data_IF_079946635125
#
_entry.id   IF_079946635125
#
_cell.length_a   1.000
_cell.length_b   1.000
_cell.length_c   1.000
_cell.angle_alpha   90.00
_cell.angle_beta   90.00
_cell.angle_gamma   90.00
#
_symmetry.space_group_name_H-M   'P 1'
#
loop_
_entity.id
_entity.type
_entity.pdbx_description
1 polymer ?
#
# COMPACT_ATOMS: atom_id res chain seq x y z
N UNK A 1 -15.28 -31.35 -72.87
CA UNK A 1 -15.57 -29.75 -72.34
C UNK A 1 -16.53 -29.96 -71.26
N UNK A 2 -15.41 -29.76 -69.93
CA UNK A 2 -15.00 -28.37 -68.60
C UNK A 2 -16.18 -28.04 -68.67
N UNK A 3 -16.77 -27.66 -67.21
CA UNK A 3 -16.66 -26.90 -66.10
C UNK A 3 -17.35 -27.65 -64.63
N UNK A 4 -17.00 -27.92 -63.39
CA UNK A 4 -17.12 -27.75 -61.79
C UNK A 4 -17.53 -26.60 -61.88
N UNK A 5 -19.07 -26.70 -61.04
CA UNK A 5 -19.11 -25.33 -60.03
C UNK A 5 -20.14 -26.49 -58.75
N UNK A 6 -19.27 -26.47 -57.68
CA UNK A 6 -19.00 -25.67 -56.17
C UNK A 6 -20.10 -25.18 -55.81
N UNK A 7 -19.87 -25.86 -54.47
CA UNK A 7 -21.01 -25.74 -53.51
C UNK A 7 -19.86 -24.56 -52.62
N UNK A 8 -20.89 -23.41 -52.30
CA UNK A 8 -20.66 -22.35 -51.39
C UNK A 8 -21.58 -22.60 -49.83
N UNK A 9 -20.08 -22.74 -49.26
CA UNK A 9 -20.63 -22.86 -47.41
C UNK A 9 -20.79 -21.76 -46.65
N UNK A 10 -20.98 -20.84 -46.17
CA UNK A 10 -21.30 -19.95 -45.48
C UNK A 10 -20.76 -20.20 -44.19
N UNK A 11 -19.97 -19.89 -43.73
CA UNK A 11 -19.77 -20.27 -42.16
C UNK A 11 -19.42 -18.60 -41.46
N UNK A 12 -20.29 -18.35 -40.26
CA UNK A 12 -20.78 -16.94 -39.67
C UNK A 12 -19.40 -17.09 -39.07
N UNK A 13 -18.17 -16.13 -38.93
CA UNK A 13 -17.49 -16.46 -38.05
C UNK A 13 -18.03 -14.95 -36.39
N UNK A 14 -18.07 -15.56 -35.51
CA UNK A 14 -18.45 -14.71 -34.36
C UNK A 14 -16.98 -13.79 -33.99
N UNK A 15 -17.02 -12.77 -34.05
CA UNK A 15 -15.92 -11.79 -33.59
C UNK A 15 -15.90 -11.45 -31.98
N UNK A 16 -15.22 -12.42 -31.21
CA UNK A 16 -14.70 -11.74 -29.98
C UNK A 16 -14.36 -10.98 -29.71
N UNK A 17 -15.10 -9.64 -29.57
CA UNK A 17 -14.75 -8.64 -28.91
C UNK A 17 -13.74 -8.57 -28.02
N UNK A 18 -12.30 -8.71 -27.84
CA UNK A 18 -11.27 -8.61 -27.02
C UNK A 18 -11.31 -6.69 -26.75
N UNK A 19 -11.50 -6.67 -25.32
CA UNK A 19 -11.62 -5.14 -24.21
C UNK A 19 -9.97 -5.45 -24.34
N UNK A 20 -9.15 -4.14 -24.76
CA UNK A 20 -7.44 -4.37 -24.57
C UNK A 20 -7.51 -4.01 -23.10
N UNK A 21 -6.70 -4.98 -22.65
CA UNK A 21 -6.53 -5.13 -20.87
C UNK A 21 -5.56 -4.08 -20.89
N UNK A 22 -5.59 -2.66 -19.66
CA UNK A 22 -4.92 -1.85 -19.48
C UNK A 22 -3.58 -2.60 -18.94
N UNK A 23 -2.44 -1.92 -19.42
CA UNK A 23 -1.64 -2.17 -18.69
C UNK A 23 -1.05 -2.02 -17.45
N UNK A 24 -0.90 -3.09 -16.11
CA UNK A 24 -0.26 -2.31 -15.03
C UNK A 24 1.01 -2.36 -14.88
N UNK A 25 1.26 -1.43 -14.06
CA UNK A 25 3.23 -0.93 -13.68
C UNK A 25 3.05 -1.19 -12.04
N UNK A 26 4.23 -1.89 -12.54
CA UNK A 26 4.10 -2.38 -10.60
C UNK A 26 5.60 -1.32 -10.14
N UNK A 27 5.48 -1.09 -8.33
CA UNK A 27 6.26 -0.28 -8.05
C UNK A 27 6.63 -1.01 -6.48
N UNK A 28 8.03 -1.11 -7.04
CA UNK A 28 8.59 -2.00 -5.40
C UNK A 28 9.13 -1.21 -4.26
N UNK A 29 9.70 -1.79 -2.98
CA UNK A 29 9.81 -0.69 -1.99
C UNK A 29 10.73 0.74 -2.39
N UNK A 30 11.71 0.37 -3.46
CA UNK A 30 12.34 1.90 -4.04
C UNK A 30 11.88 2.84 -4.28
N UNK A 31 10.37 2.71 -4.37
CA UNK A 31 9.68 3.53 -5.59
C UNK A 31 8.78 4.30 -4.17
N UNK A 32 8.45 3.67 -2.79
CA UNK A 32 8.28 4.06 -2.00
C UNK A 32 9.58 4.84 -0.69
N UNK A 33 9.63 5.89 -0.58
CA UNK A 33 9.97 7.04 0.72
C UNK A 33 9.40 6.73 2.08
N UNK A 34 10.59 5.92 2.55
CA UNK A 34 10.08 5.32 4.03
C UNK A 34 10.59 5.56 5.20
N UNK A 35 10.21 6.32 5.88
CA UNK A 35 11.27 7.25 7.47
C UNK A 35 10.57 6.02 8.66
N UNK A 36 11.22 5.40 9.81
CA UNK A 36 11.53 5.43 10.47
C UNK A 36 11.24 6.05 11.95
N UNK A 37 9.66 5.77 12.59
CA UNK A 37 9.72 6.88 13.68
C UNK A 37 9.51 5.91 15.33
N UNK A 38 9.83 6.22 16.34
CA UNK A 38 9.78 6.37 17.32
C UNK A 38 8.54 5.09 17.90
N UNK A 39 8.43 4.09 18.31
CA UNK A 39 7.63 3.03 19.00
C UNK A 39 7.36 1.93 17.63
N UNK A 40 8.33 1.44 16.74
CA UNK A 40 8.17 0.98 15.48
C UNK A 40 7.01 1.67 14.09
N UNK A 41 6.92 2.55 14.55
CA UNK A 41 6.18 3.32 13.54
C UNK A 41 6.73 3.44 12.30
N UNK A 42 6.27 3.50 10.94
CA UNK A 42 6.83 3.72 9.92
C UNK A 42 5.83 4.74 8.91
N UNK A 43 6.27 6.00 8.49
CA UNK A 43 5.95 7.05 7.84
C UNK A 43 6.28 6.78 6.08
N UNK A 44 5.33 6.56 5.04
CA UNK A 44 5.74 6.39 3.72
C UNK A 44 5.34 7.48 2.94
N UNK A 45 6.19 7.81 1.78
CA UNK A 45 5.23 8.62 0.87
C UNK A 45 5.64 8.23 -0.75
N UNK A 46 4.76 8.08 -1.45
CA UNK A 46 5.11 8.01 -2.90
C UNK A 46 4.24 8.47 -3.74
N UNK A 47 4.38 8.16 -5.14
CA UNK A 47 3.37 9.24 -6.29
C UNK A 47 4.17 8.90 -7.94
N UNK A 48 3.36 9.19 -8.69
CA UNK A 48 3.34 9.21 -10.13
C UNK A 48 3.14 10.65 -10.43
N UNK A 49 3.83 11.26 -11.46
CA UNK A 49 3.95 12.38 -12.31
C UNK A 49 3.97 11.70 -13.91
N UNK A 50 3.12 12.98 -14.51
CA UNK A 50 3.38 12.66 -15.76
C UNK A 50 2.62 11.21 -16.64
N UNK A 51 1.36 10.70 -15.89
CA UNK A 51 0.93 9.85 -16.66
C UNK A 51 0.55 9.78 -17.91
N UNK A 52 0.33 9.51 -19.04
CA UNK A 52 -0.05 9.93 -20.11
C UNK A 52 -1.61 9.26 -20.25
N UNK A 53 -2.39 9.64 -21.21
CA UNK A 53 -3.50 10.01 -21.68
C UNK A 53 -4.27 8.69 -21.57
N UNK A 54 -4.88 8.16 -20.61
CA UNK A 54 -5.92 6.79 -20.63
C UNK A 54 -6.20 6.04 -19.35
N UNK A 55 -6.76 5.00 -19.18
CA UNK A 55 -6.72 4.54 -18.15
C UNK A 55 -5.24 3.78 -17.59
N UNK A 56 -4.97 4.00 -16.43
CA UNK A 56 -3.94 3.55 -15.64
C UNK A 56 -4.54 2.22 -14.46
N UNK A 57 -3.53 1.17 -14.37
CA UNK A 57 -3.76 0.84 -12.73
C UNK A 57 -1.61 0.30 -12.52
N UNK A 58 -1.86 1.40 -11.35
CA UNK A 58 -0.40 1.19 -10.62
C UNK A 58 -0.66 0.52 -9.11
N UNK A 59 0.50 -0.61 -8.92
CA UNK A 59 -0.03 -1.18 -8.01
C UNK A 59 1.67 -1.17 -7.13
N UNK A 60 1.45 -0.81 -6.30
CA UNK A 60 2.51 -0.98 -5.11
C UNK A 60 3.38 -1.61 -4.18
N UNK A 61 4.12 -2.59 -3.97
CA UNK A 61 4.59 -3.91 -3.39
C UNK A 61 5.21 -3.52 -2.02
N UNK A 62 5.19 -3.69 -1.14
CA UNK A 62 5.75 -3.71 0.15
C UNK A 62 5.11 -4.95 0.96
N UNK A 63 6.32 -5.26 1.95
CA UNK A 63 6.71 -5.89 2.91
C UNK A 63 7.03 -5.20 3.77
N UNK A 64 6.13 -5.35 5.50
CA UNK A 64 6.54 -5.12 6.48
C UNK A 64 7.50 -6.81 7.54
N UNK A 65 8.02 -6.01 8.19
CA UNK A 65 8.46 -7.49 9.32
C UNK A 65 7.77 -7.86 10.44
N UNK A 66 6.97 -6.73 10.72
CA UNK A 66 5.70 -7.02 12.02
C UNK A 66 4.37 -6.67 11.52
N UNK A 67 3.39 -7.26 12.41
CA UNK A 67 2.32 -6.56 12.37
C UNK A 67 1.46 -5.54 12.46
N UNK A 68 0.78 -5.30 12.06
CA UNK A 68 0.45 -3.69 12.79
C UNK A 68 -0.66 -3.27 12.11
N UNK A 69 -1.33 -2.25 12.47
CA UNK A 69 -2.21 -0.86 11.19
C UNK A 69 -1.67 0.18 10.66
N UNK A 70 -2.02 0.20 9.08
CA UNK A 70 -1.88 1.17 8.45
C UNK A 70 -2.88 2.12 8.48
N UNK A 71 -2.77 3.31 7.79
CA UNK A 71 -3.98 4.41 7.59
C UNK A 71 -3.19 5.09 6.60
N UNK A 72 -3.86 5.68 5.62
CA UNK A 72 -3.15 7.09 4.65
C UNK A 72 -4.32 7.36 3.35
N UNK A 73 -3.60 7.73 2.58
CA UNK A 73 -4.30 8.86 1.46
C UNK A 73 -3.94 8.69 0.56
N UNK A 74 -4.71 8.64 -0.60
CA UNK A 74 -3.68 9.41 -2.52
C UNK A 74 -4.94 10.68 -2.92
N UNK A 75 -4.18 11.19 -3.42
CA UNK A 75 -4.61 12.43 -3.73
C UNK A 75 -4.10 13.17 -4.71
N UNK A 76 -5.09 13.65 -6.04
CA UNK A 76 -4.99 14.42 -7.31
C UNK A 76 -4.70 16.01 -7.12
N UNK A 77 -4.62 16.66 -7.84
CA UNK A 77 -4.93 17.90 -8.35
C UNK A 77 -4.30 18.13 -9.11
N UNK A 78 -5.56 19.17 -10.17
CA UNK A 78 -5.82 19.63 -11.15
C UNK A 78 -5.96 21.21 -11.64
N UNK A 79 -6.01 21.72 -12.69
CA UNK A 79 -5.94 23.38 -12.46
C UNK A 79 -7.35 23.77 -13.06
N UNK A 80 -7.89 22.63 -14.33
CA UNK A 80 -8.96 23.00 -14.84
C UNK A 80 -9.81 21.22 -15.50
N UNK A 81 -10.93 20.94 -14.79
CA UNK A 81 -11.64 19.62 -14.77
C UNK A 81 -11.57 19.21 -16.10
N UNK A 82 -11.25 17.57 -16.35
CA UNK A 82 -10.79 17.37 -17.63
C UNK A 82 -10.09 18.50 -18.53
N UNK A 83 -8.79 18.91 -17.89
CA UNK A 83 -7.92 19.24 -18.62
C UNK A 83 -7.02 18.42 -18.70
N UNK A 84 -5.76 18.83 -19.35
CA UNK A 84 -4.69 17.47 -19.81
C UNK A 84 -3.72 17.31 -18.23
N UNK A 85 -4.07 17.78 -17.41
CA UNK A 85 -3.10 17.52 -16.27
C UNK A 85 -4.25 16.96 -15.08
N UNK A 86 -5.56 16.82 -15.63
CA UNK A 86 -6.50 16.26 -14.45
C UNK A 86 -6.03 14.76 -14.37
N UNK A 87 -6.74 13.92 -13.29
CA UNK A 87 -6.30 13.06 -13.36
C UNK A 87 -7.50 12.79 -12.40
N UNK A 88 -8.81 11.79 -12.92
CA UNK A 88 -9.59 10.97 -11.72
C UNK A 88 -9.61 9.48 -11.70
N UNK A 89 -9.18 9.46 -9.99
CA UNK A 89 -9.43 8.12 -9.38
C UNK A 89 -10.75 7.53 -9.36
N UNK A 90 -10.21 6.30 -9.78
CA UNK A 90 -11.67 5.30 -10.00
C UNK A 90 -11.73 4.60 -9.17
N UNK A 91 -10.80 3.76 -8.49
CA UNK A 91 -10.39 3.28 -7.28
C UNK A 91 -9.20 3.09 -6.74
N UNK A 92 -8.99 2.86 -5.53
CA UNK A 92 -7.76 2.68 -4.78
C UNK A 92 -8.19 1.43 -3.64
N UNK A 93 -7.18 0.57 -3.62
CA UNK A 93 -7.10 -0.47 -2.79
C UNK A 93 -6.06 -1.09 -1.70
N UNK A 94 -5.81 -0.93 -0.18
CA UNK A 94 -4.94 -1.38 0.29
C UNK A 94 -5.51 -2.68 0.45
N UNK A 95 -4.55 -3.84 0.48
CA UNK A 95 -4.74 -5.07 0.64
C UNK A 95 -6.38 -5.66 0.75
N UNK A 96 -6.84 -5.54 -1.00
CA UNK A 96 -8.61 -5.37 -0.84
C UNK A 96 -9.47 -4.45 -0.50
N UNK A 97 -9.39 -3.86 1.12
CA UNK A 97 -9.94 -2.63 1.18
C UNK A 97 -9.64 -1.46 0.60
N UNK A 98 -11.12 -0.85 0.34
CA UNK A 98 -11.11 0.40 -0.51
C UNK A 98 -11.06 1.42 -0.12
N UNK A 99 -10.19 2.33 -0.22
CA UNK A 99 -10.23 3.68 -0.28
C UNK A 99 -11.49 4.34 -0.31
N UNK A 100 -11.98 5.17 0.54
CA UNK A 100 -12.78 6.00 0.09
C UNK A 100 -12.65 7.62 0.36
N UNK A 101 -13.19 8.71 -0.61
CA UNK A 101 -13.03 9.67 -0.19
C UNK A 101 -13.97 10.69 -1.25
N UNK A 102 -13.30 11.14 -1.93
CA UNK A 102 -13.36 12.69 -2.62
C UNK A 102 -13.21 12.28 -4.38
N UNK A 103 -13.99 11.86 -4.97
CA UNK A 103 -13.47 11.35 -6.49
C UNK A 103 -14.87 11.96 -7.82
N UNK A 104 -14.27 11.86 -9.04
CA UNK A 104 -14.49 12.86 -10.10
C UNK A 104 -14.80 14.23 -9.33
N UNK A 105 -14.02 14.91 -8.85
CA UNK A 105 -13.82 16.48 -8.30
C UNK A 105 -12.59 16.95 -9.05
N UNK A 106 -12.46 18.14 -9.21
CA UNK A 106 -10.97 19.08 -9.62
C UNK A 106 -9.87 18.28 -8.98
N UNK A 107 -9.89 18.26 -7.50
CA UNK A 107 -9.07 17.76 -6.97
C UNK A 107 -9.61 16.57 -5.81
N UNK A 108 -9.11 15.41 -6.20
CA UNK A 108 -9.80 13.91 -5.17
C UNK A 108 -8.62 14.03 -4.66
N UNK A 109 -9.49 12.77 -3.24
CA UNK A 109 -8.71 12.52 -1.99
C UNK A 109 -9.34 11.55 -1.62
N UNK A 110 -9.16 9.98 -1.40
CA UNK A 110 -9.34 9.11 -1.08
C UNK A 110 -8.27 8.57 0.51
N UNK A 111 -8.84 7.81 1.42
CA UNK A 111 -8.57 7.21 2.44
C UNK A 111 -8.78 5.95 3.02
N UNK A 112 -7.59 5.42 3.80
CA UNK A 112 -8.55 4.59 4.76
C UNK A 112 -7.73 4.42 6.05
N UNK A 113 -8.53 3.96 7.04
CA UNK A 113 -8.35 3.92 8.66
C UNK A 113 -7.81 2.95 8.99
N UNK A 114 -6.49 2.19 9.46
CA UNK A 114 -6.39 1.30 10.54
C UNK A 114 -6.72 -0.18 9.69
N UNK A 115 -5.95 -0.19 8.45
CA UNK A 115 -6.08 -1.65 8.02
C UNK A 115 -5.47 -2.31 8.62
N UNK A 116 -5.07 -3.64 8.86
CA UNK A 116 -4.23 -4.41 9.11
C UNK A 116 -3.20 -5.00 7.90
N UNK A 117 -1.76 -4.94 8.68
CA UNK A 117 -0.97 -5.10 7.84
C UNK A 117 -0.43 -6.06 8.52
N UNK A 118 0.33 -7.87 7.56
CA UNK A 118 0.52 -8.55 8.40
C UNK A 118 1.97 -9.11 7.88
N UNK A 119 2.79 -9.11 9.01
CA UNK A 119 4.58 -9.53 8.82
C UNK A 119 4.53 -10.59 7.78
N UNK A 120 5.43 -9.92 7.11
CA UNK A 120 6.22 -10.97 6.11
C UNK A 120 5.65 -11.26 5.11
N UNK A 121 4.02 -10.97 4.58
CA UNK A 121 3.50 -10.71 3.87
C UNK A 121 3.84 -9.72 2.81
N UNK A 122 3.55 -9.92 1.64
CA UNK A 122 3.19 -8.83 0.27
C UNK A 122 2.38 -8.43 0.52
N UNK A 123 2.14 -6.41 1.13
CA UNK A 123 1.08 -6.49 0.72
C UNK A 123 1.04 -5.26 -0.52
N UNK A 124 -0.04 -4.72 -0.99
CA UNK A 124 -0.31 -4.10 -2.19
C UNK A 124 -1.09 -3.08 -1.98
N UNK A 125 -0.60 -2.01 -2.29
CA UNK A 125 -1.87 -0.74 -2.98
C UNK A 125 -2.11 -0.39 -4.32
N UNK A 126 -3.29 -0.68 -4.89
CA UNK A 126 -3.55 -0.76 -5.96
C UNK A 126 -4.22 0.71 -6.27
N UNK A 127 -3.89 1.57 -7.37
CA UNK A 127 -4.19 2.57 -7.38
C UNK A 127 -4.76 2.85 -9.12
N UNK A 128 -6.09 2.89 -9.72
CA UNK A 128 -6.95 2.57 -10.77
C UNK A 128 -7.53 4.50 -11.13
N UNK A 129 -7.52 5.06 -12.07
CA UNK A 129 -7.53 6.01 -12.09
C UNK A 129 -7.71 6.36 -14.10
N UNK A 130 -7.88 7.46 -14.63
CA UNK A 130 -7.74 7.85 -15.81
C UNK A 130 -7.44 9.11 -15.94
N UNK A 131 -6.04 9.26 -16.52
CA UNK A 131 -5.55 10.11 -16.61
C UNK A 131 -5.84 11.12 -18.17
N UNK A 132 -5.82 12.35 -18.38
CA UNK A 132 -6.06 13.21 -19.31
C UNK A 132 -4.97 13.59 -20.22
N UNK A 133 -3.70 13.15 -19.94
CA UNK A 133 -2.69 13.33 -20.83
C UNK A 133 -1.08 13.77 -19.86
N UNK A 134 -1.18 14.24 -18.66
CA UNK A 134 0.08 14.72 -18.15
C UNK A 134 -0.69 14.52 -16.32
N UNK A 135 -0.89 13.55 -16.21
CA UNK A 135 -1.75 13.80 -14.81
C UNK A 135 -0.91 12.98 -13.94
N UNK A 136 -1.15 13.52 -12.35
CA UNK A 136 -0.51 13.10 -10.96
C UNK A 136 -0.87 12.61 -9.80
N UNK A 137 -0.34 12.29 -8.89
CA UNK A 137 -1.17 11.54 -7.90
C UNK A 137 -0.10 11.34 -7.13
N UNK A 138 -0.23 11.87 -5.62
CA UNK A 138 0.42 11.75 -4.15
C UNK A 138 -0.15 10.84 -3.52
N UNK A 139 0.53 10.51 -2.69
CA UNK A 139 0.08 9.28 -1.47
C UNK A 139 1.44 9.42 -0.40
N UNK A 140 0.55 9.39 1.04
CA UNK A 140 1.17 8.88 2.29
C UNK A 140 0.48 8.12 2.74
N UNK A 141 1.20 6.96 4.08
CA UNK A 141 0.94 6.26 4.54
C UNK A 141 1.57 6.14 5.87
N UNK A 142 0.81 6.22 7.08
CA UNK A 142 1.20 5.89 8.35
C UNK A 142 1.40 4.65 8.83
N UNK A 143 2.48 3.48 9.50
CA UNK A 143 1.73 1.98 9.89
C UNK A 143 2.67 2.36 11.09
N UNK A 144 1.51 1.39 12.39
CA UNK A 144 1.92 1.70 13.67
C UNK A 144 2.39 -0.04 14.06
N UNK A 145 2.87 -0.43 14.59
CA UNK A 145 3.59 -1.50 14.79
C UNK A 145 2.40 -2.45 16.28
N UNK A 146 1.84 -3.34 15.70
CA UNK A 146 1.43 -3.99 17.71
C UNK A 146 2.03 -5.15 18.05
N UNK A 147 3.57 -4.29 18.07
CA UNK A 147 4.78 -5.25 18.31
C UNK A 147 4.69 -5.45 19.83
N UNK A 148 4.18 -6.14 20.73
CA UNK A 148 3.93 -6.31 22.14
C UNK A 148 5.74 -6.60 22.96
N UNK A 149 6.09 -6.00 23.52
CA UNK A 149 7.39 -6.25 24.07
C UNK A 149 7.54 -7.79 24.22
N UNK A 150 8.79 -7.99 23.61
CA UNK A 150 8.63 -9.52 23.47
C UNK A 150 9.42 -10.23 24.98
N UNK A 151 8.95 -11.26 25.36
CA UNK A 151 8.98 -11.94 26.39
C UNK A 151 10.42 -12.04 26.85
N UNK A 152 11.40 -11.84 26.40
CA UNK A 152 12.84 -12.19 26.23
C UNK A 152 13.28 -10.29 27.21
N UNK A 153 12.35 -9.34 26.63
CA UNK A 153 12.58 -8.03 26.78
C UNK A 153 12.39 -7.99 28.44
N UNK A 154 10.96 -8.66 28.57
CA UNK A 154 10.15 -8.86 29.71
C UNK A 154 11.25 -9.73 30.80
N UNK A 155 11.59 -10.74 30.66
CA UNK A 155 12.53 -11.45 31.00
C UNK A 155 14.15 -10.56 31.28
N UNK A 156 14.30 -9.75 30.73
CA UNK A 156 15.14 -8.87 31.34
C UNK A 156 15.09 -8.29 31.77
N UNK A 157 14.04 -7.14 31.88
CA UNK A 157 13.42 -6.85 33.00
C UNK A 157 13.18 -6.95 34.47
N UNK A 158 12.77 -8.20 34.65
CA UNK A 158 12.29 -8.92 35.78
C UNK A 158 13.83 -9.17 36.05
N UNK A 159 14.76 -9.76 35.33
CA UNK A 159 15.60 -10.39 35.93
C UNK A 159 16.56 -9.45 36.37
N UNK A 160 16.90 -7.88 35.52
CA UNK A 160 17.19 -7.09 35.79
C UNK A 160 16.94 -6.32 37.11
N UNK A 161 15.59 -6.08 37.71
CA UNK A 161 14.83 -6.14 38.91
C UNK A 161 14.86 -7.39 39.85
N UNK A 162 15.19 -8.00 39.05
CA UNK A 162 15.77 -9.68 40.58
C UNK A 162 17.03 -9.78 41.25
N UNK A 163 17.85 -9.40 39.93
CA UNK A 163 19.46 -9.09 40.30
C UNK A 163 19.46 -7.70 41.54
N UNK A 164 18.99 -6.99 40.93
CA UNK A 164 18.95 -5.48 41.80
C UNK A 164 18.41 -5.52 43.03
N UNK A 165 17.18 -6.52 43.64
CA UNK A 165 16.39 -6.72 44.74
C UNK A 165 17.50 -8.04 45.61
N UNK A 166 18.33 -8.55 44.77
CA UNK A 166 18.75 -9.60 45.44
C UNK A 166 20.70 -9.14 45.86
N UNK A 167 21.03 -8.12 45.09
CA UNK A 167 22.24 -7.15 45.62
C UNK A 167 21.74 -6.32 47.13
N UNK A 168 20.59 -5.74 46.90
CA UNK A 168 20.32 -4.89 47.95
C UNK A 168 20.36 -6.09 49.28
N UNK A 169 19.39 -6.91 49.13
CA UNK A 169 18.77 -8.06 50.28
C UNK A 169 20.52 -8.09 51.02
N UNK A 170 21.59 -8.63 50.42
CA UNK A 170 23.07 -9.42 50.54
C UNK A 170 23.43 -8.33 51.55
N UNK A 171 23.51 -6.60 50.67
CA UNK A 171 23.60 -5.74 51.81
C UNK A 171 23.40 -5.67 53.44
N UNK A 172 21.71 -5.94 53.34
CA UNK A 172 21.45 -5.62 54.96
C UNK A 172 21.83 -6.86 55.56
N UNK A 173 22.35 -8.04 55.53
CA UNK A 173 22.37 -8.88 56.03
C UNK A 173 24.07 -8.85 56.87
N UNK A 174 25.13 -7.98 55.88
CA UNK A 174 26.11 -8.16 56.66
C UNK A 174 26.10 -6.74 57.80
N UNK A 175 25.31 -5.92 57.65
CA UNK A 175 25.11 -4.83 58.94
C UNK A 175 24.24 -5.86 60.32
N UNK A 176 23.81 -6.48 60.48
CA UNK A 176 22.85 -7.30 61.39
C UNK A 176 24.08 -7.95 62.24
N UNK A 177 25.53 -8.27 62.16
CA UNK A 177 26.40 -8.66 62.80
C UNK A 177 27.57 -7.57 63.15
N UNK A 178 26.77 -6.87 64.33
CA UNK A 178 27.51 -6.13 65.20
C UNK A 178 26.85 -5.94 66.36
#
# INVERSE_FOLDING_TARGET
MTRKLLALALGAAAILAFTPANAQTYFGPADINTSFGPGGTISASFGQSGIVAGMFQHIYQFTLPVSGSASGSVTTSAVLFHGVGDLDLTSVFLNGVQLTGITGALNEVVFANAVPIVAGVQNELIINGISRGNGSYGGQGVFVSNAVPEPAAWGMLIGGFGLAGMAVRRRTVVLAKA
#
